data_IF_483025593267
#
_entry.id   IF_483025593267
#
_cell.length_a   1.000
_cell.length_b   1.000
_cell.length_c   1.000
_cell.angle_alpha   90.00
_cell.angle_beta   90.00
_cell.angle_gamma   90.00
#
_symmetry.space_group_name_H-M   'P 1'
#
loop_
_entity.id
_entity.type
_entity.pdbx_description
1 polymer ?
#
# COMPACT_ATOMS: atom_id res chain seq x y z
N UNK A 1 15.12 -4.61 -19.54
CA UNK A 1 14.64 -5.92 -19.76
C UNK A 1 13.98 -6.11 -18.86
N UNK A 2 13.89 -5.51 -17.53
CA UNK A 2 12.42 -6.02 -16.67
C UNK A 2 10.94 -5.41 -17.19
N UNK A 3 11.75 -4.19 -17.82
CA UNK A 3 10.08 -3.55 -18.23
C UNK A 3 9.32 -3.95 -19.50
N UNK A 4 10.04 -4.91 -19.98
CA UNK A 4 9.30 -5.64 -21.11
C UNK A 4 8.54 -6.62 -20.68
N UNK A 5 8.93 -7.63 -18.97
CA UNK A 5 8.26 -8.48 -18.62
C UNK A 5 6.80 -8.10 -18.23
N UNK A 6 6.68 -6.89 -17.55
CA UNK A 6 5.43 -6.10 -16.65
C UNK A 6 4.36 -6.07 -18.19
N UNK A 7 5.29 -5.13 -19.02
CA UNK A 7 4.37 -5.21 -20.15
C UNK A 7 3.22 -6.31 -20.55
N UNK A 8 4.55 -7.64 -21.16
CA UNK A 8 4.20 -8.69 -21.59
C UNK A 8 2.81 -9.27 -20.80
N UNK A 9 2.91 -9.23 -18.86
CA UNK A 9 2.24 -9.68 -17.95
C UNK A 9 1.00 -9.12 -17.87
N UNK A 10 0.92 -7.58 -17.91
CA UNK A 10 -0.26 -6.89 -18.14
C UNK A 10 -0.93 -7.07 -19.96
N UNK A 11 -0.13 -7.45 -20.48
CA UNK A 11 -1.13 -7.81 -21.80
C UNK A 11 -2.15 -9.46 -22.09
N UNK A 12 -1.04 -10.24 -21.41
CA UNK A 12 -1.91 -11.78 -20.86
C UNK A 12 -2.78 -11.27 -19.66
N UNK A 13 -2.96 -10.85 -18.67
CA UNK A 13 -3.62 -10.29 -17.41
C UNK A 13 -4.90 -9.59 -18.83
N UNK A 14 -4.24 -8.79 -19.29
CA UNK A 14 -5.36 -8.49 -20.39
C UNK A 14 -6.33 -9.17 -21.02
N UNK A 15 -5.98 -10.13 -22.10
CA UNK A 15 -6.83 -11.34 -22.37
C UNK A 15 -7.87 -12.03 -21.49
N UNK A 16 -7.23 -11.85 -20.43
CA UNK A 16 -9.18 -12.73 -19.38
C UNK A 16 -10.12 -11.49 -19.41
N UNK A 17 -9.88 -10.36 -19.28
CA UNK A 17 -11.19 -9.53 -19.19
C UNK A 17 -11.86 -9.63 -20.39
N UNK A 18 -11.18 -9.86 -21.64
CA UNK A 18 -12.07 -9.85 -23.07
C UNK A 18 -13.03 -11.27 -23.70
N UNK A 19 -12.55 -12.20 -21.90
CA UNK A 19 -12.88 -13.33 -21.76
C UNK A 19 -14.98 -13.60 -20.71
N UNK A 20 -16.02 -13.53 -22.18
CA UNK A 20 -16.81 -13.15 -21.62
C UNK A 20 -17.55 -13.72 -20.19
N UNK A 21 -16.95 -15.42 -20.56
CA UNK A 21 -17.68 -15.98 -19.29
C UNK A 21 -16.90 -15.39 -17.93
N UNK A 22 -15.26 -15.22 -18.21
CA UNK A 22 -14.62 -14.86 -16.45
C UNK A 22 -15.69 -13.44 -16.24
N UNK A 23 -15.62 -12.63 -17.16
CA UNK A 23 -16.41 -11.61 -17.20
C UNK A 23 -17.72 -11.91 -16.13
N UNK A 24 -18.34 -12.70 -16.94
CA UNK A 24 -19.83 -12.91 -16.20
C UNK A 24 -20.02 -13.74 -14.85
N UNK A 25 -18.56 -14.43 -14.23
CA UNK A 25 -18.03 -14.92 -13.79
C UNK A 25 -17.52 -14.00 -12.16
N UNK A 26 -17.23 -12.63 -12.86
CA UNK A 26 -16.72 -11.73 -12.06
C UNK A 26 -17.96 -11.01 -11.31
N UNK A 27 -18.94 -10.81 -12.44
CA UNK A 27 -20.08 -9.55 -12.45
C UNK A 27 -20.89 -10.35 -11.54
N UNK A 28 -21.59 -11.88 -11.32
CA UNK A 28 -21.70 -12.73 -10.27
C UNK A 28 -21.60 -12.38 -8.81
N UNK A 29 -20.38 -12.32 -8.85
CA UNK A 29 -19.59 -12.13 -7.54
C UNK A 29 -18.69 -11.15 -7.42
N UNK A 30 -19.45 -9.65 -8.06
CA UNK A 30 -18.76 -8.40 -8.22
C UNK A 30 -18.45 -7.83 -6.52
N UNK A 31 -19.31 -8.23 -5.76
CA UNK A 31 -19.66 -7.33 -4.64
C UNK A 31 -18.37 -7.83 -3.44
N UNK A 32 -17.99 -9.29 -3.74
CA UNK A 32 -16.06 -9.59 -3.48
C UNK A 32 -15.15 -9.44 -4.01
N UNK A 33 -15.18 -9.39 -5.59
CA UNK A 33 -13.81 -8.96 -6.47
C UNK A 33 -13.59 -8.01 -6.64
N UNK A 34 -14.27 -6.58 -6.81
CA UNK A 34 -14.23 -5.02 -7.33
C UNK A 34 -13.81 -4.28 -6.14
N UNK A 35 -13.96 -5.19 -4.72
CA UNK A 35 -13.52 -4.05 -3.75
C UNK A 35 -11.79 -4.80 -3.28
N UNK A 36 -11.59 -6.11 -3.53
CA UNK A 36 -10.35 -6.86 -4.08
C UNK A 36 -9.55 -6.09 -4.78
N UNK A 37 -10.02 -6.10 -6.18
CA UNK A 37 -9.21 -5.34 -6.88
C UNK A 37 -9.06 -3.78 -7.33
N UNK A 38 -10.15 -3.01 -6.76
CA UNK A 38 -10.06 -1.76 -6.99
C UNK A 38 -9.21 -0.86 -6.23
N UNK A 39 -8.33 -1.31 -5.46
CA UNK A 39 -6.80 -0.60 -5.04
C UNK A 39 -5.62 -0.46 -5.52
N UNK A 40 -5.36 -1.84 -6.17
CA UNK A 40 -4.19 -2.12 -7.03
C UNK A 40 -4.89 -1.17 -8.55
N UNK A 41 -6.08 -1.47 -8.57
CA UNK A 41 -6.76 -0.37 -10.05
C UNK A 41 -6.37 0.90 -9.97
N UNK A 42 -6.66 1.28 -9.19
CA UNK A 42 -6.94 2.45 -8.74
C UNK A 42 -5.70 3.14 -8.74
N UNK A 43 -4.30 2.85 -7.79
CA UNK A 43 -2.94 2.73 -7.73
C UNK A 43 -2.31 3.06 -9.33
N UNK A 44 -2.56 1.90 -9.72
CA UNK A 44 -1.98 1.74 -10.91
C UNK A 44 -2.39 3.23 -12.04
N UNK A 45 -3.35 3.33 -11.85
CA UNK A 45 -4.00 4.70 -12.53
C UNK A 45 -3.14 5.97 -12.66
N UNK A 46 -2.78 6.06 -11.14
CA UNK A 46 -2.45 7.28 -10.80
C UNK A 46 -0.61 7.32 -10.49
N UNK A 47 -0.37 6.26 -10.90
CA UNK A 47 1.21 6.02 -10.40
C UNK A 47 1.73 5.43 -11.78
N UNK A 48 1.27 4.63 -12.57
CA UNK A 48 1.96 3.73 -13.59
C UNK A 48 2.81 4.51 -14.63
N UNK A 49 3.78 4.68 -15.42
CA UNK A 49 4.57 5.26 -16.41
C UNK A 49 4.08 5.08 -18.10
N UNK A 50 3.97 3.71 -18.05
CA UNK A 50 3.34 3.19 -19.34
C UNK A 50 1.65 3.58 -19.93
N UNK A 51 1.84 4.11 -20.84
CA UNK A 51 0.89 4.52 -21.29
C UNK A 51 -0.51 3.19 -21.74
N UNK A 52 0.06 2.03 -22.21
CA UNK A 52 -0.29 0.65 -22.58
C UNK A 52 -1.15 0.13 -21.70
N UNK A 53 -0.47 0.22 -20.24
CA UNK A 53 -1.32 -0.07 -19.27
C UNK A 53 -2.10 0.90 -18.42
N UNK A 54 -1.64 2.34 -18.49
CA UNK A 54 -2.69 3.34 -18.29
C UNK A 54 -3.81 3.04 -18.94
N UNK A 55 -3.69 2.54 -20.41
CA UNK A 55 -5.52 2.16 -21.17
C UNK A 55 -6.24 1.33 -20.79
N UNK A 56 -5.36 0.22 -20.62
CA UNK A 56 -5.92 -1.22 -19.57
C UNK A 56 -6.74 -0.93 -18.20
N UNK A 57 -5.88 -0.05 -17.59
CA UNK A 57 -6.55 0.09 -16.39
C UNK A 57 -7.49 1.00 -16.53
N UNK A 58 -7.78 1.60 -17.12
CA UNK A 58 -9.09 2.37 -17.27
C UNK A 58 -9.82 2.14 -17.94
N UNK A 59 -9.89 1.20 -18.81
CA UNK A 59 -10.89 -0.36 -19.62
C UNK A 59 -11.37 -0.86 -18.54
N UNK A 60 -10.33 -1.69 -17.51
CA UNK A 60 -10.89 -2.51 -16.52
C UNK A 60 -11.99 -1.60 -15.57
N UNK A 61 -11.52 -0.05 -14.92
CA UNK A 61 -12.56 0.55 -14.59
C UNK A 61 -13.45 0.86 -14.97
N UNK A 62 -13.73 0.94 -16.40
CA UNK A 62 -14.80 1.33 -17.19
C UNK A 62 -16.30 0.29 -16.90
N UNK A 63 -15.39 -1.05 -17.14
CA UNK A 63 -16.26 -2.46 -16.82
C UNK A 63 -17.01 -2.51 -15.66
N UNK A 64 -16.14 -2.00 -14.71
CA UNK A 64 -16.67 -2.48 -13.34
C UNK A 64 -17.40 -1.12 -13.14
N UNK A 65 -17.43 0.07 -13.80
CA UNK A 65 -18.29 1.26 -13.27
C UNK A 65 -19.55 1.09 -14.31
N UNK A 66 -19.47 0.38 -15.49
CA UNK A 66 -20.69 -0.18 -16.35
C UNK A 66 -21.66 -1.65 -15.82
N UNK A 67 -20.72 -2.34 -14.89
CA UNK A 67 -21.38 -3.44 -13.50
C UNK A 67 -21.42 -3.10 -13.08
N UNK A 68 -21.61 -2.31 -11.81
CA UNK A 68 -22.02 -2.03 -10.70
C UNK A 68 -21.44 -0.46 -10.29
N UNK A 69 -21.62 0.83 -10.78
CA UNK A 69 -21.61 2.19 -10.23
C UNK A 69 -21.40 2.12 -8.70
N UNK A 70 -22.47 2.17 -8.16
CA UNK A 70 -23.17 2.16 -6.55
C UNK A 70 -21.73 1.27 -6.10
N UNK A 71 -21.24 0.26 -6.71
CA UNK A 71 -20.01 -0.75 -5.78
C UNK A 71 -18.63 -0.26 -5.80
N UNK A 72 -18.63 0.23 -7.27
CA UNK A 72 -17.40 1.12 -7.40
C UNK A 72 -17.11 2.52 -6.84
N UNK A 73 -18.28 2.81 -6.34
CA UNK A 73 -17.94 4.41 -5.61
C UNK A 73 -18.16 4.02 -4.29
N UNK A 74 -18.55 3.29 -3.88
CA UNK A 74 -18.31 2.68 -2.05
C UNK A 74 -16.56 2.57 -2.53
N UNK A 75 -16.13 1.25 -3.29
CA UNK A 75 -14.40 1.15 -3.10
C UNK A 75 -14.07 2.26 -3.60
N UNK A 76 -14.12 3.58 -4.20
CA UNK A 76 -13.50 4.29 -4.32
C UNK A 76 -13.47 5.10 -2.94
N UNK A 77 -14.35 5.61 -2.18
CA UNK A 77 -14.65 6.21 -0.81
C UNK A 77 -13.81 4.91 0.38
N UNK A 78 -13.41 3.94 0.06
CA UNK A 78 -13.25 3.02 1.24
C UNK A 78 -11.30 3.18 1.34
N UNK A 79 -11.15 3.32 -0.41
CA UNK A 79 -9.93 3.47 -0.72
C UNK A 79 -9.24 4.37 -0.36
N UNK A 80 -9.91 5.51 -0.30
CA UNK A 80 -9.16 7.54 0.26
C UNK A 80 -9.11 6.85 1.75
N UNK A 81 -10.11 6.43 2.70
CA UNK A 81 -10.33 6.51 3.80
C UNK A 81 -8.96 5.52 4.23
N UNK A 82 -8.77 4.77 3.66
CA UNK A 82 -7.98 3.58 3.21
C UNK A 82 -6.31 4.30 3.64
N UNK A 83 -6.23 5.07 2.20
CA UNK A 83 -5.08 5.88 2.15
C UNK A 83 -4.68 6.74 2.85
N UNK A 84 -5.37 8.25 3.32
CA UNK A 84 -5.30 8.73 4.68
C UNK A 84 -5.05 8.04 6.24
N UNK A 85 -5.70 6.70 6.16
CA UNK A 85 -5.40 5.97 7.18
C UNK A 85 -3.86 5.28 7.31
N UNK A 86 -3.67 5.30 6.21
CA UNK A 86 -1.85 4.47 6.00
C UNK A 86 -0.84 5.54 5.86
N UNK A 87 -1.68 6.99 5.53
CA UNK A 87 -0.67 8.29 5.82
C UNK A 87 -0.26 8.47 6.88
N UNK A 88 -1.56 8.54 7.54
CA UNK A 88 -1.10 9.09 9.17
C UNK A 88 -0.31 7.46 9.97
N UNK A 89 -0.61 7.21 9.59
CA UNK A 89 0.25 5.29 10.28
C UNK A 89 1.51 5.61 9.76
N UNK A 90 1.77 6.41 9.04
CA UNK A 90 3.08 6.24 8.35
C UNK A 90 3.82 7.59 8.91
N UNK A 91 2.84 8.53 9.23
CA UNK A 91 3.67 9.83 9.63
C UNK A 91 3.75 9.63 11.27
N UNK A 92 3.09 8.88 12.06
CA UNK A 92 3.46 8.53 13.35
C UNK A 92 4.51 7.73 13.49
N UNK A 93 4.60 6.63 12.39
CA UNK A 93 6.24 5.82 12.26
C UNK A 93 7.65 6.84 12.17
N UNK A 94 7.01 7.65 11.41
CA UNK A 94 8.37 9.01 10.84
C UNK A 94 8.60 9.21 12.41
N UNK A 95 7.79 10.02 13.12
CA UNK A 95 7.89 11.25 14.04
C UNK A 95 8.39 10.21 15.73
N UNK A 96 7.90 8.71 15.41
CA UNK A 96 8.72 7.52 16.42
C UNK A 96 9.53 7.36 16.41
N UNK A 97 10.25 7.33 14.67
CA UNK A 97 11.62 7.12 14.93
C UNK A 97 12.93 8.03 14.80
N UNK A 98 12.16 9.70 14.65
CA UNK A 98 12.92 10.84 15.18
C UNK A 98 13.09 11.16 16.28
N UNK A 99 12.05 10.37 17.31
CA UNK A 99 12.21 10.53 19.00
C UNK A 99 13.26 9.64 19.12
N UNK A 100 13.04 8.27 18.66
CA UNK A 100 14.06 7.37 19.39
C UNK A 100 15.30 7.95 18.74
N UNK A 101 16.08 8.19 17.85
CA UNK A 101 17.25 8.71 17.23
C UNK A 101 17.74 9.60 17.90
N UNK A 102 16.93 11.06 18.09
CA UNK A 102 17.19 12.41 19.20
C UNK A 102 17.43 11.64 20.58
N UNK A 103 16.68 10.69 21.33
CA UNK A 103 17.29 9.95 22.33
C UNK A 103 18.17 9.20 22.03
N UNK A 104 18.77 8.63 21.09
CA UNK A 104 20.29 7.83 21.19
C UNK A 104 20.98 8.50 20.92
N UNK A 105 20.68 9.58 20.46
CA UNK A 105 22.16 10.70 20.28
C UNK A 105 23.08 10.94 21.60
N UNK A 106 24.22 10.55 21.70
CA UNK A 106 25.32 10.89 22.54
C UNK A 106 25.36 11.48 23.32
N UNK A 107 24.72 12.96 22.35
CA UNK A 107 25.10 14.64 22.65
C UNK A 107 23.76 14.55 23.52
N UNK A 108 22.31 13.84 23.85
CA UNK A 108 21.67 13.99 24.81
C UNK A 108 22.04 14.01 26.19
N UNK A 109 22.09 15.06 26.94
CA UNK A 109 22.22 14.47 28.07
C UNK A 109 21.10 15.45 29.31
N UNK A 110 20.34 13.98 29.70
CA UNK A 110 18.87 15.00 30.05
C UNK A 110 19.31 15.65 31.40
N UNK A 111 19.01 16.78 31.38
CA UNK A 111 19.32 17.88 32.89
C UNK A 111 19.57 17.31 33.81
N UNK A 112 18.34 16.23 34.13
CA UNK A 112 18.28 15.38 35.58
C UNK A 112 18.67 13.67 35.77
N UNK A 113 19.81 13.84 34.95
CA UNK A 113 20.53 12.67 35.03
C UNK A 113 21.23 12.40 36.41
N UNK A 114 20.94 11.50 37.13
CA UNK A 114 22.12 11.18 38.68
C UNK A 114 23.15 11.14 38.38
N UNK A 115 24.04 11.83 39.74
CA UNK A 115 25.40 11.00 38.91
C UNK A 115 25.57 9.53 38.97
N UNK A 116 26.18 9.07 37.92
CA UNK A 116 26.20 7.85 37.34
C UNK A 116 27.03 6.60 39.10
N UNK A 117 26.08 5.91 39.67
CA UNK A 117 27.15 5.00 40.80
C UNK A 117 27.58 3.72 40.06
N UNK A 118 29.08 4.10 40.49
CA UNK A 118 29.88 3.37 40.13
C UNK A 118 29.66 2.05 39.20
N UNK A 119 30.62 1.39 38.71
CA UNK A 119 30.36 -0.14 37.75
C UNK A 119 29.83 -1.37 38.78
N UNK A 120 29.18 -2.06 38.57
CA UNK A 120 29.01 -3.31 39.16
C UNK A 120 30.67 -4.54 38.96
N UNK A 121 30.74 -4.51 40.19
CA UNK A 121 32.30 -5.44 40.75
C UNK A 121 31.61 -6.97 40.79
N UNK A 122 32.20 -7.44 39.38
CA UNK A 122 32.16 -8.79 39.34
C UNK A 122 33.01 -9.89 40.48
N UNK A 123 31.75 -10.51 40.58
CA UNK A 123 31.81 -11.52 42.01
C UNK A 123 33.33 -12.58 41.37
N UNK A 124 34.65 -12.50 42.11
CA UNK A 124 35.39 -13.81 41.98
C UNK A 124 34.94 -14.97 42.57
N UNK A 125 34.55 -15.70 42.07
CA UNK A 125 34.14 -17.46 42.82
C UNK A 125 35.08 -18.03 42.82
N UNK A 126 35.88 -18.05 44.71
CA UNK A 126 37.25 -19.13 44.37
C UNK A 126 36.67 -20.48 44.66
#
# INVERSE_FOLDING_TARGET
MWQNILVEVAERALFLWNNEHLFDMISQNRQVIVPIVYPALERNARLHWNQSVLNVTMNVRKMFFDMDERLLLTCQSNFQADEEKRAAAEEHRRLTWEQLERNADPAFRPANAPPSSAPPRVPTVT
#
